data_IF_297246773866
#
_entry.id   IF_297246773866
#
_cell.length_a   1.000
_cell.length_b   1.000
_cell.length_c   1.000
_cell.angle_alpha   90.00
_cell.angle_beta   90.00
_cell.angle_gamma   90.00
#
_symmetry.space_group_name_H-M   'P 1'
#
loop_
_entity.id
_entity.type
_entity.pdbx_description
1 polymer ?
#
# COMPACT_ATOMS: atom_id res chain seq x y z
N UNK A 1 14.25 -0.56 -4.38
CA UNK A 1 13.52 -0.31 -3.29
C UNK A 1 14.90 0.61 -2.31
N UNK A 2 15.80 0.05 -1.29
CA UNK A 2 16.38 0.82 -0.73
C UNK A 2 16.89 2.05 -1.61
N UNK A 3 18.06 1.41 -2.31
CA UNK A 3 18.35 2.67 -2.78
C UNK A 3 17.66 3.62 -3.84
N UNK A 4 16.17 3.29 -3.84
CA UNK A 4 15.62 5.10 -4.49
C UNK A 4 14.89 5.47 -3.32
N UNK A 5 14.92 4.91 -1.99
CA UNK A 5 14.57 5.35 -0.99
C UNK A 5 15.70 6.31 -0.32
N UNK A 6 17.12 6.05 -0.79
CA UNK A 6 18.61 6.83 -0.61
C UNK A 6 18.44 7.77 -1.46
N UNK A 7 18.34 7.54 -2.57
CA UNK A 7 18.15 8.70 -3.99
C UNK A 7 16.67 9.53 -3.46
N UNK A 8 16.14 9.46 -3.15
CA UNK A 8 14.89 9.92 -2.77
C UNK A 8 14.79 10.59 -1.36
N UNK A 9 16.12 10.57 -0.85
CA UNK A 9 16.50 11.55 0.30
C UNK A 9 16.08 10.96 1.28
N UNK A 10 15.25 9.59 1.74
CA UNK A 10 14.25 8.97 2.95
C UNK A 10 15.80 8.27 3.53
N UNK A 11 16.82 7.91 3.35
CA UNK A 11 17.51 7.00 3.89
C UNK A 11 18.87 7.68 3.66
N UNK A 12 19.96 7.73 4.92
CA UNK A 12 21.07 8.23 4.72
C UNK A 12 22.06 7.18 5.12
N UNK A 13 23.09 6.84 4.33
CA UNK A 13 24.01 5.88 4.81
C UNK A 13 24.81 6.81 6.13
N UNK A 14 24.55 6.65 7.18
CA UNK A 14 26.16 6.58 7.64
C UNK A 14 27.38 6.42 7.67
N UNK A 15 28.23 7.38 7.02
CA UNK A 15 29.68 6.91 6.70
C UNK A 15 30.52 6.19 7.77
N UNK A 16 30.61 5.14 7.60
CA UNK A 16 31.44 4.74 8.56
C UNK A 16 33.16 5.63 8.62
N UNK A 17 32.44 6.34 9.93
CA UNK A 17 33.93 6.91 10.22
C UNK A 17 35.29 5.82 10.11
N UNK A 18 35.80 6.08 8.88
CA UNK A 18 37.40 6.16 8.85
C UNK A 18 37.52 6.39 10.68
N UNK A 19 38.92 5.89 10.97
CA UNK A 19 39.19 5.68 12.47
C UNK A 19 39.44 6.90 12.87
N UNK A 20 39.25 8.37 13.11
CA UNK A 20 39.58 9.53 13.39
C UNK A 20 38.13 10.15 13.79
N UNK A 21 37.71 10.27 14.79
CA UNK A 21 36.53 10.43 15.52
C UNK A 21 36.56 12.33 15.72
N UNK A 22 35.96 12.37 14.32
CA UNK A 22 35.34 13.58 14.41
C UNK A 22 33.76 13.49 14.14
N UNK A 23 32.88 13.43 14.87
CA UNK A 23 31.25 13.40 14.33
C UNK A 23 31.05 15.30 14.42
N UNK A 24 31.24 15.24 12.97
CA UNK A 24 30.48 17.05 12.68
C UNK A 24 29.41 16.94 13.09
N UNK A 25 29.09 17.88 14.03
CA UNK A 25 28.11 18.73 14.59
C UNK A 25 26.75 18.70 13.94
N UNK A 26 25.80 17.61 13.16
CA UNK A 26 24.51 18.02 12.68
C UNK A 26 23.92 17.88 13.78
N UNK A 27 22.58 18.69 13.99
CA UNK A 27 22.03 18.84 14.66
C UNK A 27 21.57 17.64 15.67
N UNK A 28 21.15 18.06 16.99
CA UNK A 28 20.75 16.64 17.57
C UNK A 28 19.31 16.41 17.47
N UNK A 29 18.94 16.27 16.08
CA UNK A 29 17.53 15.54 15.58
C UNK A 29 17.62 14.33 16.03
N UNK A 30 16.60 13.71 16.84
CA UNK A 30 16.74 12.15 17.56
C UNK A 30 16.46 11.39 16.14
N UNK A 31 17.33 10.18 16.41
CA UNK A 31 16.86 9.63 15.27
C UNK A 31 15.68 8.61 15.47
N UNK A 32 15.43 8.72 13.76
CA UNK A 32 13.73 8.80 13.03
C UNK A 32 13.39 7.15 13.70
N UNK A 33 11.98 6.98 13.65
CA UNK A 33 11.52 5.90 13.78
C UNK A 33 11.05 5.38 12.24
N UNK A 34 11.81 4.21 12.05
CA UNK A 34 11.00 3.29 11.24
C UNK A 34 10.07 2.05 11.18
N UNK A 35 8.77 2.76 10.32
CA UNK A 35 7.20 2.13 11.07
C UNK A 35 7.13 1.09 9.29
N UNK A 36 7.51 -0.18 9.30
CA UNK A 36 6.78 -1.24 8.57
C UNK A 36 5.91 -1.67 8.72
N UNK A 37 4.78 -1.26 7.70
CA UNK A 37 3.58 -1.44 6.85
C UNK A 37 3.09 -2.81 6.82
N UNK A 38 2.23 -3.47 7.50
CA UNK A 38 2.14 -5.28 7.06
C UNK A 38 3.43 -5.54 7.22
N UNK A 39 4.65 -5.81 8.13
CA UNK A 39 5.67 -6.08 8.37
C UNK A 39 5.76 -7.75 8.25
N UNK A 40 5.16 -8.95 8.36
CA UNK A 40 4.60 -10.09 8.11
C UNK A 40 6.25 -10.48 9.24
N UNK A 41 6.94 -10.40 8.56
CA UNK A 41 7.89 -11.66 9.16
C UNK A 41 9.47 -10.42 9.72
N UNK A 42 9.12 -9.28 8.71
CA UNK A 42 10.18 -7.96 9.19
C UNK A 42 11.35 -8.40 8.42
N UNK A 43 11.62 -9.04 7.16
CA UNK A 43 12.53 -8.87 6.69
C UNK A 43 13.19 -7.39 5.81
N UNK A 44 12.42 -6.85 5.81
CA UNK A 44 12.35 -5.12 5.56
C UNK A 44 12.92 -4.71 6.28
N UNK A 45 12.72 -4.14 7.14
CA UNK A 45 13.35 -3.35 8.38
C UNK A 45 14.76 -4.22 8.48
N UNK A 46 14.56 -5.66 8.60
CA UNK A 46 16.30 -6.54 9.13
C UNK A 46 17.19 -6.05 8.02
N UNK A 47 16.71 -5.83 6.56
CA UNK A 47 17.80 -5.47 5.69
C UNK A 47 18.48 -3.58 5.80
N UNK A 48 16.98 -3.27 6.11
CA UNK A 48 17.46 -1.72 6.68
C UNK A 48 18.49 -1.21 7.34
N UNK A 49 18.20 -2.06 8.37
CA UNK A 49 18.82 -2.23 9.91
C UNK A 49 20.44 -2.84 9.47
N UNK A 50 20.36 -3.54 8.55
CA UNK A 50 21.94 -3.97 7.82
C UNK A 50 22.78 -3.45 7.45
N UNK A 51 21.61 -2.18 5.82
CA UNK A 51 22.43 -1.61 5.52
C UNK A 51 22.67 -0.01 5.87
N UNK A 52 21.69 0.66 6.84
CA UNK A 52 21.61 2.18 6.91
C UNK A 52 21.95 2.05 8.44
N UNK A 53 22.02 0.88 9.56
CA UNK A 53 22.82 0.89 10.75
C UNK A 53 21.43 1.87 11.39
N UNK A 54 19.75 1.96 10.79
CA UNK A 54 19.23 2.23 12.02
C UNK A 54 18.75 1.47 12.91
N UNK A 55 17.79 2.27 14.09
CA UNK A 55 18.08 2.06 15.37
C UNK A 55 16.71 1.94 16.18
N UNK A 56 15.68 3.05 15.98
CA UNK A 56 14.44 2.76 15.79
C UNK A 56 13.20 1.91 14.97
N UNK A 57 12.85 0.92 15.38
CA UNK A 57 12.32 -0.01 13.98
C UNK A 57 10.80 -0.25 15.00
N UNK A 58 9.80 0.11 13.80
CA UNK A 58 8.54 -0.15 14.61
C UNK A 58 7.95 -1.17 13.30
N UNK A 59 7.36 -2.12 13.92
CA UNK A 59 6.46 -2.97 13.29
C UNK A 59 5.32 -3.19 13.05
N UNK A 60 4.59 -3.00 12.23
CA UNK A 60 2.71 -3.01 12.38
C UNK A 60 2.52 -3.89 11.45
N UNK A 61 1.65 -4.83 11.97
CA UNK A 61 1.20 -6.43 11.72
C UNK A 61 0.09 -6.93 11.98
N UNK A 62 -1.33 -7.07 11.78
CA UNK A 62 -2.11 -7.76 12.38
C UNK A 62 -2.21 -9.29 12.81
N UNK A 63 -1.57 -9.79 11.72
CA UNK A 63 -1.16 -11.43 12.40
C UNK A 63 0.24 -12.07 12.91
N UNK A 64 0.24 -12.90 13.56
CA UNK A 64 1.04 -13.76 13.91
C UNK A 64 2.65 -14.30 13.17
N UNK A 65 3.09 -14.35 12.72
CA UNK A 65 4.18 -15.66 12.48
C UNK A 65 5.08 -16.05 12.92
N UNK A 66 5.67 -17.05 12.04
CA UNK A 66 6.73 -17.83 12.74
C UNK A 66 7.92 -17.90 11.72
N UNK A 67 9.07 -17.53 12.56
CA UNK A 67 10.70 -17.03 12.05
C UNK A 67 10.67 -15.75 11.52
N UNK A 68 10.45 -15.36 12.83
CA UNK A 68 10.18 -13.78 12.26
C UNK A 68 11.68 -12.92 12.62
N UNK A 69 12.09 -12.12 11.90
CA UNK A 69 13.40 -11.25 11.96
C UNK A 69 13.65 -10.45 13.32
N UNK A 70 13.37 -10.72 14.13
CA UNK A 70 12.41 -9.83 15.51
C UNK A 70 14.01 -10.54 16.54
N UNK A 71 14.05 -12.07 16.61
CA UNK A 71 15.32 -12.31 16.99
C UNK A 71 15.89 -11.64 16.83
N UNK A 72 17.02 -11.72 15.34
CA UNK A 72 18.33 -11.61 14.98
C UNK A 72 18.35 -9.38 14.89
N UNK A 73 17.21 -8.60 14.55
CA UNK A 73 17.27 -7.87 14.99
C UNK A 73 17.61 -7.22 16.70
N UNK A 74 16.82 -8.29 17.44
CA UNK A 74 16.64 -7.62 18.98
C UNK A 74 18.78 -8.53 19.10
N UNK A 75 19.26 -9.00 18.47
CA UNK A 75 20.53 -9.10 19.09
C UNK A 75 21.79 -8.06 18.84
N UNK A 76 20.90 -7.27 17.41
CA UNK A 76 21.86 -5.93 17.46
C UNK A 76 21.59 -4.86 19.00
N UNK A 77 22.66 -4.84 19.64
CA UNK A 77 22.55 -3.93 21.10
C UNK A 77 21.87 -2.47 20.78
N UNK A 78 22.12 -1.96 19.58
CA UNK A 78 21.53 -0.44 19.43
C UNK A 78 20.42 -0.66 18.98
N UNK A 79 19.29 -1.63 18.49
CA UNK A 79 17.87 -1.63 17.84
C UNK A 79 16.82 -1.52 19.01
N UNK A 80 16.36 -0.77 19.28
CA UNK A 80 14.91 -0.63 19.88
C UNK A 80 14.01 -1.22 18.82
N UNK A 81 13.35 -2.17 18.90
CA UNK A 81 12.42 -2.99 18.22
C UNK A 81 10.41 -3.37 18.67
N UNK A 82 9.98 -2.62 18.76
CA UNK A 82 8.84 -2.41 18.81
C UNK A 82 7.40 -3.44 18.19
N UNK A 83 7.04 -4.35 17.81
CA UNK A 83 6.27 -4.78 17.21
C UNK A 83 4.86 -4.54 17.27
N UNK A 84 3.86 -4.29 16.98
CA UNK A 84 2.83 -3.86 17.24
C UNK A 84 1.79 -5.13 16.12
N UNK A 85 0.94 -5.48 17.13
CA UNK A 85 -0.14 -6.51 16.60
C UNK A 85 -1.54 -5.76 16.23
N UNK A 86 -1.90 -4.88 15.41
CA UNK A 86 -2.95 -4.60 14.95
C UNK A 86 -3.40 -4.21 13.90
N UNK A 87 -4.55 -4.15 13.32
CA UNK A 87 -5.21 -3.83 12.00
C UNK A 87 -4.81 -2.06 11.92
N UNK A 88 -4.66 -2.04 10.52
CA UNK A 88 -3.85 -0.67 10.02
C UNK A 88 -5.76 0.13 10.25
N UNK A 89 -6.51 -1.02 9.88
CA UNK A 89 -7.93 0.21 10.09
C UNK A 89 -8.08 0.68 11.44
N UNK A 90 -7.56 0.16 12.44
CA UNK A 90 -7.91 0.71 14.23
C UNK A 90 -6.51 1.35 14.25
N UNK A 91 -5.44 1.75 13.27
CA UNK A 91 -4.10 2.12 13.99
C UNK A 91 -4.28 3.89 14.04
N UNK A 92 -3.89 4.35 15.13
CA UNK A 92 -3.70 5.91 15.18
C UNK A 92 -2.39 5.90 15.59
N UNK A 93 -1.50 6.68 14.94
CA UNK A 93 -0.43 6.81 15.21
C UNK A 93 -0.26 7.71 16.03
N UNK A 94 -0.03 8.84 16.06
CA UNK A 94 -0.58 9.92 16.88
C UNK A 94 -0.87 9.73 18.52
N UNK A 95 -1.90 8.63 18.49
CA UNK A 95 -2.23 8.22 19.76
C UNK A 95 -0.58 7.13 20.53
N UNK A 96 0.07 7.21 19.53
CA UNK A 96 1.50 5.93 20.11
C UNK A 96 2.36 7.05 20.78
N UNK A 97 2.57 6.43 22.35
CA UNK A 97 3.94 7.47 22.39
C UNK A 97 5.19 7.18 22.38
N UNK A 98 5.27 5.72 21.52
CA UNK A 98 6.85 5.51 20.83
C UNK A 98 6.83 6.61 19.46
N UNK A 99 6.39 7.35 19.14
CA UNK A 99 6.31 8.25 18.30
C UNK A 99 6.28 9.74 18.66
N UNK A 100 5.76 9.75 20.20
CA UNK A 100 5.26 11.53 20.17
C UNK A 100 7.01 12.11 20.75
N UNK A 101 6.89 13.01 20.00
CA UNK A 101 7.99 14.01 19.76
C UNK A 101 9.52 13.42 18.53
N UNK A 102 8.65 12.54 18.14
CA UNK A 102 9.88 12.26 17.06
C UNK A 102 9.38 12.03 15.50
N UNK A 103 10.51 12.53 14.99
CA UNK A 103 10.43 11.64 13.38
C UNK A 103 10.06 10.33 12.92
N UNK A 104 9.66 9.91 11.85
CA UNK A 104 9.07 8.80 11.24
C UNK A 104 9.34 8.66 9.85
N UNK A 105 9.58 7.38 9.50
CA UNK A 105 9.91 7.15 8.03
C UNK A 105 8.48 6.20 7.82
N UNK A 106 7.97 6.02 7.20
CA UNK A 106 6.63 4.60 6.80
C UNK A 106 6.84 4.15 5.10
N UNK A 107 7.17 2.81 6.08
CA UNK A 107 7.70 1.78 4.62
C UNK A 107 6.87 0.78 4.29
N UNK A 108 7.11 -0.11 3.46
CA UNK A 108 6.27 -1.52 3.21
C UNK A 108 6.63 -2.12 1.67
N UNK A 109 7.22 -3.10 1.94
CA UNK A 109 6.33 -4.58 0.84
C UNK A 109 6.12 -5.30 1.18
N UNK A 110 5.57 -6.25 0.70
CA UNK A 110 4.39 -5.70 -0.56
C UNK A 110 2.64 -5.35 0.44
N UNK A 111 2.39 -3.88 0.15
CA UNK A 111 1.07 -3.58 0.96
C UNK A 111 -0.04 -3.54 0.54
N UNK A 112 -1.10 -4.77 0.38
CA UNK A 112 -2.03 -5.55 -0.33
C UNK A 112 -3.15 -4.29 -0.49
N UNK A 113 -3.64 -3.77 -1.77
CA UNK A 113 -4.82 -2.92 -1.89
C UNK A 113 -4.95 -1.95 -1.09
N UNK A 114 -6.44 -1.95 -0.52
CA UNK A 114 -6.76 -1.29 0.49
C UNK A 114 -5.80 -1.39 2.06
N UNK A 115 -4.70 -1.52 2.12
CA UNK A 115 -4.11 -1.31 3.23
C UNK A 115 -3.04 -0.57 2.90
N UNK A 116 -2.76 -0.24 1.70
CA UNK A 116 -1.67 0.89 1.10
C UNK A 116 -2.83 2.22 1.60
N UNK A 117 -3.67 2.37 1.18
CA UNK A 117 -4.64 3.67 1.48
C UNK A 117 -5.10 3.60 2.58
N UNK A 118 -5.32 2.77 3.61
CA UNK A 118 -5.54 3.14 5.18
C UNK A 118 -3.94 3.83 5.83
N UNK A 119 -2.58 3.08 5.10
CA UNK A 119 -1.81 3.55 5.50
C UNK A 119 -1.28 5.22 5.24
N UNK A 120 -1.58 5.69 4.06
CA UNK A 120 -1.56 6.49 3.53
C UNK A 120 -2.18 7.55 4.70
N UNK A 121 -3.81 6.89 4.86
CA UNK A 121 -4.50 7.99 5.79
C UNK A 121 -3.85 8.68 6.97
N UNK A 122 -3.34 7.13 7.66
CA UNK A 122 -2.84 7.29 8.81
C UNK A 122 -1.13 7.94 8.70
N UNK A 123 -0.82 8.45 7.41
CA UNK A 123 0.60 9.48 7.44
C UNK A 123 0.20 10.59 6.53
N UNK A 124 -1.44 10.94 6.82
CA UNK A 124 -1.48 12.16 6.38
C UNK A 124 -0.57 13.28 7.10
N UNK A 125 0.20 14.16 6.40
CA UNK A 125 0.44 15.13 7.39
C UNK A 125 -0.58 16.05 8.00
N UNK A 126 -0.27 16.75 8.94
CA UNK A 126 -1.06 17.85 10.01
C UNK A 126 -1.10 19.22 9.29
N UNK A 127 -1.65 19.07 8.70
CA UNK A 127 -1.58 20.88 8.40
C UNK A 127 -1.74 21.84 9.70
N UNK A 128 -2.13 21.32 10.21
CA UNK A 128 -2.63 22.73 11.81
C UNK A 128 -1.55 22.39 12.90
N UNK A 129 0.02 22.62 12.48
CA UNK A 129 1.03 22.96 13.37
C UNK A 129 0.87 22.13 14.96
N UNK A 130 -0.02 21.22 15.15
CA UNK A 130 0.28 20.83 16.26
C UNK A 130 0.32 19.05 16.24
N UNK A 131 1.29 18.17 15.47
CA UNK A 131 1.35 17.17 15.06
C UNK A 131 2.46 16.93 16.02
N UNK A 132 2.35 15.87 17.48
CA UNK A 132 3.01 15.40 18.38
C UNK A 132 3.92 14.09 17.80
N UNK A 133 3.81 13.70 16.66
CA UNK A 133 4.85 13.19 15.76
C UNK A 133 4.84 13.78 14.47
N UNK A 134 6.23 13.53 13.94
CA UNK A 134 6.64 14.24 11.80
C UNK A 134 7.11 13.52 11.13
N UNK A 135 6.18 12.88 10.13
CA UNK A 135 6.29 12.52 9.10
C UNK A 135 7.69 12.52 8.48
N UNK A 136 8.70 12.27 8.08
CA UNK A 136 9.80 12.93 6.86
C UNK A 136 9.15 12.27 5.74
N UNK A 137 9.11 11.05 5.33
CA UNK A 137 8.78 10.43 4.35
C UNK A 137 7.90 8.71 4.12
N UNK A 138 7.54 8.80 3.33
CA UNK A 138 6.70 7.37 3.00
C UNK A 138 7.29 6.55 1.93
N UNK A 139 7.38 5.33 1.93
CA UNK A 139 8.29 4.13 0.81
C UNK A 139 7.27 3.32 0.97
N UNK A 140 6.14 2.86 -0.24
CA UNK A 140 4.95 1.78 -0.08
C UNK A 140 5.37 1.30 -1.50
N UNK A 141 5.85 -0.04 -1.44
CA UNK A 141 5.71 -0.79 -2.67
C UNK A 141 3.71 -0.95 -2.66
N UNK A 142 3.68 -0.60 -3.96
CA UNK A 142 2.51 -0.93 -4.03
C UNK A 142 1.69 -2.29 -4.60
N UNK A 143 0.87 -3.22 -3.82
CA UNK A 143 0.60 -4.60 -4.89
C UNK A 143 -1.28 -4.73 -4.35
N UNK A 144 -1.50 -5.92 -5.55
CA UNK A 144 -2.52 -6.30 -5.08
C UNK A 144 -3.94 -5.63 -5.22
N UNK A 145 -3.73 -4.97 -6.37
CA UNK A 145 -4.88 -3.40 -6.67
C UNK A 145 -5.95 -4.41 -7.17
N UNK A 146 -6.04 -5.42 -6.93
CA UNK A 146 -7.34 -6.43 -7.52
C UNK A 146 -8.14 -6.38 -6.25
N UNK A 147 -8.08 -6.02 -5.26
CA UNK A 147 -8.45 -5.91 -3.50
C UNK A 147 -8.35 -4.48 -2.87
N UNK A 148 -8.50 -3.63 -4.12
CA UNK A 148 -8.68 -2.17 -3.45
C UNK A 148 -10.22 -1.83 -3.36
N UNK A 149 -10.74 -1.20 -2.76
CA UNK A 149 -11.88 -1.25 -2.23
C UNK A 149 -12.00 0.55 -2.22
N UNK A 150 -13.20 0.77 -3.00
CA UNK A 150 -13.86 2.13 -2.77
C UNK A 150 -13.97 2.77 -1.68
N UNK A 151 -14.29 2.58 -0.65
CA UNK A 151 -14.52 2.77 0.56
C UNK A 151 -13.00 3.91 1.71
N UNK A 152 -11.72 2.71 1.58
CA UNK A 152 -10.90 3.56 1.99
C UNK A 152 -10.03 3.58 1.26
N UNK A 153 -10.07 3.50 -0.57
CA UNK A 153 -9.35 4.38 -1.25
C UNK A 153 -9.22 5.80 -1.17
N UNK A 154 -8.14 6.89 -0.97
CA UNK A 154 -7.57 7.82 -0.62
C UNK A 154 -8.28 8.35 -1.91
N UNK A 155 -8.16 8.57 -3.08
CA UNK A 155 -8.23 9.69 -3.90
C UNK A 155 -10.09 9.05 -4.71
N UNK A 156 -10.62 9.41 -3.93
CA UNK A 156 -11.97 9.31 -4.97
C UNK A 156 -12.93 9.99 -6.06
N UNK A 157 -12.19 11.87 -5.74
CA UNK A 157 -12.35 13.14 -5.96
C UNK A 157 -11.71 12.92 -7.50
N UNK A 158 -10.44 12.12 -7.46
CA UNK A 158 -9.61 11.43 -8.94
C UNK A 158 -10.56 10.98 -9.90
N UNK A 159 -10.90 10.03 -9.29
CA UNK A 159 -11.90 9.08 -10.65
C UNK A 159 -13.25 10.20 -10.85
N UNK A 160 -13.77 10.42 -10.13
CA UNK A 160 -14.99 11.06 -10.33
C UNK A 160 -14.61 12.06 -11.18
N UNK A 161 -13.68 13.08 -11.42
CA UNK A 161 -12.97 13.97 -12.48
C UNK A 161 -12.73 13.42 -13.44
N UNK A 162 -12.33 12.01 -13.36
CA UNK A 162 -12.66 11.09 -14.83
C UNK A 162 -13.48 10.61 -15.47
N UNK A 163 -14.47 10.94 -14.67
CA UNK A 163 -16.02 10.61 -15.55
C UNK A 163 -15.98 9.62 -14.63
N UNK A 164 -15.71 8.47 -13.80
CA UNK A 164 -15.88 7.10 -13.02
C UNK A 164 -16.30 6.86 -11.84
N UNK A 165 -17.08 5.89 -11.95
CA UNK A 165 -17.97 6.06 -10.81
C UNK A 165 -17.34 4.66 -9.71
N UNK A 166 -18.14 4.46 -8.31
CA UNK A 166 -17.88 3.80 -7.93
C UNK A 166 -17.93 2.06 -8.61
N UNK A 167 -18.81 2.27 -9.48
CA UNK A 167 -18.88 0.69 -10.46
C UNK A 167 -17.88 0.66 -11.45
N UNK A 168 -17.35 1.57 -12.01
CA UNK A 168 -16.59 1.87 -12.87
C UNK A 168 -14.44 1.43 -12.08
N UNK A 169 -14.65 1.68 -10.89
CA UNK A 169 -13.74 1.87 -10.13
C UNK A 169 -13.59 0.20 -9.99
N UNK A 170 -14.83 -0.77 -9.30
CA UNK A 170 -14.63 -1.87 -9.00
C UNK A 170 -14.44 -2.61 -10.26
N UNK A 171 -14.95 -2.36 -11.70
CA UNK A 171 -14.26 -2.77 -13.12
C UNK A 171 -12.96 -2.75 -12.78
N UNK A 172 -12.24 -1.69 -13.43
CA UNK A 172 -10.98 -1.13 -12.80
C UNK A 172 -10.16 -2.31 -12.00
N UNK A 173 -10.53 -2.03 -10.83
CA UNK A 173 -9.62 -3.23 -9.77
C UNK A 173 -9.84 -4.48 -10.53
N UNK A 174 -11.27 -5.07 -10.83
CA UNK A 174 -11.26 -6.22 -11.27
C UNK A 174 -10.04 -6.80 -12.46
N UNK A 175 -9.93 -5.90 -13.12
CA UNK A 175 -9.04 -5.67 -14.67
C UNK A 175 -7.66 -5.85 -14.24
N UNK A 176 -7.30 -5.25 -12.86
CA UNK A 176 -5.87 -5.25 -12.20
C UNK A 176 -5.03 -6.79 -11.56
N UNK A 177 -6.46 -8.22 -11.69
CA UNK A 177 -6.16 -9.33 -11.43
C UNK A 177 -5.80 -10.08 -12.49
N UNK A 178 -4.37 -11.00 -11.65
CA UNK A 178 -3.32 -11.71 -13.23
C UNK A 178 -4.26 -12.76 -13.31
N UNK A 179 -5.41 -13.14 -12.81
CA UNK A 179 -6.14 -14.38 -13.55
C UNK A 179 -6.45 -14.32 -15.25
N UNK A 180 -5.66 -12.96 -15.95
CA UNK A 180 -5.68 -13.01 -17.28
C UNK A 180 -4.53 -12.71 -17.96
N UNK A 181 -3.43 -13.28 -17.57
CA UNK A 181 -2.43 -13.51 -18.43
C UNK A 181 -2.56 -15.27 -18.49
N UNK A 182 -3.07 -16.32 -18.84
CA UNK A 182 -3.56 -17.30 -18.52
C UNK A 182 -4.72 -18.27 -19.05
N UNK A 183 -5.52 -17.63 -20.50
CA UNK A 183 -6.41 -18.55 -21.16
C UNK A 183 -5.36 -18.53 -22.37
N UNK A 184 -4.72 -20.29 -21.65
CA UNK A 184 -4.67 -21.18 -22.95
C UNK A 184 -5.24 -21.77 -23.09
N UNK A 185 -5.55 -21.85 -24.59
CA UNK A 185 -6.84 -22.49 -25.28
C UNK A 185 -6.15 -24.09 -25.53
N UNK A 186 -7.47 -24.84 -24.80
CA UNK A 186 -8.18 -25.67 -24.40
C UNK A 186 -7.62 -26.87 -23.29
N UNK A 187 -8.09 -27.79 -23.12
CA UNK A 187 -8.53 -28.86 -22.41
C UNK A 187 -7.78 -28.80 -20.81
N UNK A 188 -8.35 -28.76 -19.82
CA UNK A 188 -8.26 -29.85 -18.64
C UNK A 188 -9.33 -29.39 -17.83
N UNK A 189 -10.29 -29.89 -17.38
CA UNK A 189 -11.16 -29.72 -15.92
C UNK A 189 -10.48 -30.11 -14.93
N UNK A 190 -10.32 -28.98 -14.07
CA UNK A 190 -10.19 -29.72 -12.23
C UNK A 190 -10.12 -27.80 -11.98
N UNK A 191 -10.98 -27.44 -10.99
CA UNK A 191 -11.29 -26.64 -10.41
C UNK A 191 -10.45 -25.55 -10.11
N UNK A 192 -11.10 -24.14 -9.84
CA UNK A 192 -11.06 -23.34 -8.67
C UNK A 192 -12.01 -22.16 -8.87
N UNK A 193 -13.27 -22.39 -8.61
CA UNK A 193 -14.47 -21.81 -8.11
C UNK A 193 -14.57 -20.89 -7.03
N UNK A 194 -13.77 -20.08 -6.97
CA UNK A 194 -13.79 -19.15 -5.29
C UNK A 194 -13.01 -17.57 -5.62
N UNK A 195 -13.98 -16.94 -6.17
CA UNK A 195 -13.23 -15.12 -6.77
C UNK A 195 -14.36 -14.55 -6.81
N UNK A 196 -15.56 -14.92 -6.25
CA UNK A 196 -16.72 -14.07 -6.59
C UNK A 196 -17.68 -13.97 -5.05
N UNK A 197 -16.99 -14.28 -4.21
CA UNK A 197 -17.74 -13.98 -3.09
C UNK A 197 -17.53 -12.57 -2.10
N UNK A 198 -16.92 -11.86 -2.85
CA UNK A 198 -16.82 -10.02 -2.48
C UNK A 198 -17.55 -9.18 -3.10
N UNK A 199 -18.51 -10.04 -3.86
CA UNK A 199 -19.70 -9.15 -4.32
C UNK A 199 -20.73 -8.64 -3.64
N UNK A 200 -21.11 -9.67 -2.39
CA UNK A 200 -22.18 -9.46 -1.35
C UNK A 200 -22.15 -9.00 -0.38
N UNK A 201 -20.79 -8.02 0.32
CA UNK A 201 -20.96 -8.09 1.23
C UNK A 201 -20.18 -6.15 1.45
N UNK A 202 -21.22 -5.32 1.03
CA UNK A 202 -21.25 -4.04 1.49
C UNK A 202 -22.87 -3.15 0.73
N UNK A 203 -23.76 -3.89 1.08
CA UNK A 203 -25.30 -3.02 0.86
C UNK A 203 -25.75 -3.29 2.13
N UNK A 204 -25.51 -2.37 3.21
CA UNK A 204 -26.39 -2.25 4.36
C UNK A 204 -26.19 -1.01 5.37
N UNK A 205 -26.87 0.06 5.08
CA UNK A 205 -27.32 1.09 5.88
C UNK A 205 -28.06 2.12 5.51
N UNK A 206 -28.55 2.64 5.60
CA UNK A 206 -29.89 2.54 6.05
C UNK A 206 -31.19 2.99 6.02
N UNK A 207 -32.53 2.32 5.88
CA UNK A 207 -34.01 3.41 5.81
C UNK A 207 -34.26 3.62 4.64
N UNK A 208 -35.36 3.09 4.13
CA UNK A 208 -36.70 2.80 3.85
C UNK A 208 -37.53 1.98 3.64
N UNK A 209 -38.12 1.77 4.10
CA UNK A 209 -39.12 0.16 5.10
C UNK A 209 -40.41 0.52 3.88
N UNK A 210 -40.78 -0.41 2.46
CA UNK A 210 -41.77 -0.61 2.39
C UNK A 210 -41.65 -1.85 1.44
N UNK A 211 -42.19 -2.57 1.14
CA UNK A 211 -42.80 -4.02 1.06
C UNK A 211 -42.71 -4.16 -0.58
N UNK A 212 -42.31 -4.69 -1.37
CA UNK A 212 -42.49 -4.94 -2.42
C UNK A 212 -42.27 -6.76 -3.13
N UNK A 213 -43.48 -6.84 -2.77
CA UNK A 213 -44.06 -8.24 -3.37
C UNK A 213 -43.22 -8.51 -4.54
N UNK A 214 -42.83 -9.93 -4.86
CA UNK A 214 -42.39 -10.93 -5.80
C UNK A 214 -43.01 -10.37 -7.22
N UNK A 215 -42.50 -9.33 -8.15
CA UNK A 215 -42.82 -9.35 -9.19
C UNK A 215 -41.28 -9.92 -10.82
N UNK A 216 -42.12 -11.55 -10.83
CA UNK A 216 -40.74 -12.13 -11.47
C UNK A 216 -40.64 -10.84 -13.15
N UNK A 217 -39.47 -11.09 -13.11
CA UNK A 217 -38.94 -10.38 -15.12
C UNK A 217 -37.51 -10.43 -14.87
N UNK A 218 -37.05 -11.28 -15.37
CA UNK A 218 -35.54 -11.73 -16.40
C UNK A 218 -34.09 -11.43 -15.38
N UNK A 219 -33.80 -12.41 -14.32
CA UNK A 219 -32.42 -11.89 -13.94
C UNK A 219 -30.99 -12.81 -14.72
N UNK A 220 -30.80 -11.37 -15.70
CA UNK A 220 -29.25 -12.12 -16.22
C UNK A 220 -28.10 -11.85 -15.06
N UNK A 221 -27.28 -13.06 -14.61
CA UNK A 221 -26.69 -13.19 -13.09
C UNK A 221 -25.44 -11.91 -13.65
N UNK A 222 -24.82 -11.25 -12.66
CA UNK A 222 -23.81 -10.07 -12.88
C UNK A 222 -22.53 -11.06 -13.57
N UNK A 223 -22.72 -12.49 -13.28
CA UNK A 223 -21.44 -13.02 -13.94
C UNK A 223 -21.35 -12.84 -15.54
N UNK A 224 -22.67 -13.35 -16.49
CA UNK A 224 -23.08 -13.79 -17.54
C UNK A 224 -22.53 -11.89 -18.15
N UNK A 225 -22.56 -10.95 -17.73
CA UNK A 225 -22.61 -9.42 -18.03
C UNK A 225 -21.11 -9.14 -17.52
N UNK A 226 -20.34 -9.54 -16.95
CA UNK A 226 -18.97 -9.55 -16.39
C UNK A 226 -17.91 -10.12 -17.77
N UNK A 227 -18.88 -11.63 -17.88
CA UNK A 227 -17.71 -12.20 -18.83
C UNK A 227 -17.65 -12.10 -20.25
N UNK A 228 -19.51 -11.57 -20.57
CA UNK A 228 -19.36 -10.95 -22.07
C UNK A 228 -18.37 -9.95 -21.71
N UNK A 229 -18.30 -9.10 -21.23
CA UNK A 229 -17.37 -7.58 -21.41
C UNK A 229 -15.75 -8.42 -21.02
N UNK A 230 -15.19 -8.81 -20.34
CA UNK A 230 -13.98 -9.76 -20.48
C UNK A 230 -13.92 -9.83 -21.63
N UNK A 231 -14.55 -11.15 -22.12
CA UNK A 231 -14.49 -11.86 -23.82
C UNK A 231 -14.31 -10.77 -24.46
N UNK A 232 -14.66 -9.80 -25.01
CA UNK A 232 -14.95 -8.12 -26.09
C UNK A 232 -13.69 -7.93 -25.57
N UNK A 233 -13.42 -7.89 -24.65
CA UNK A 233 -12.03 -7.02 -24.27
C UNK A 233 -11.04 -7.55 -24.76
N UNK A 234 -10.69 -9.11 -24.26
CA UNK A 234 -9.48 -9.24 -24.74
C UNK A 234 -9.49 -9.88 -26.14
N UNK A 235 -10.85 -9.65 -26.83
CA UNK A 235 -10.43 -9.55 -28.56
C UNK A 235 -10.23 -8.17 -29.26
N UNK A 236 -9.82 -7.02 -28.27
CA UNK A 236 -9.97 -6.03 -28.55
C UNK A 236 -8.44 -5.32 -28.00
N UNK A 237 -8.23 -5.46 -27.17
CA UNK A 237 -6.84 -5.29 -26.19
C UNK A 237 -6.16 -6.31 -25.68
N UNK A 238 -4.72 -6.28 -25.32
CA UNK A 238 -3.73 -7.01 -24.66
C UNK A 238 -4.58 -6.64 -22.95
N UNK A 239 -4.44 -7.40 -22.43
CA UNK A 239 -4.72 -7.88 -20.66
C UNK A 239 -3.83 -7.21 -19.90
N UNK A 240 -2.60 -7.76 -20.56
CA UNK A 240 -1.48 -7.59 -19.48
C UNK A 240 -1.18 -6.23 -19.60
N UNK A 241 -1.37 -5.09 -20.92
CA UNK A 241 -1.37 -3.93 -21.00
C UNK A 241 -2.51 -3.18 -20.16
N UNK A 242 -3.80 -3.60 -20.39
CA UNK A 242 -4.91 -3.14 -20.32
C UNK A 242 -4.77 -2.87 -18.23
N UNK A 243 -4.14 -4.49 -17.69
CA UNK A 243 -4.65 -4.46 -16.22
C UNK A 243 -3.10 -3.47 -15.58
N UNK A 244 -1.70 -3.43 -16.53
CA UNK A 244 -1.21 -2.43 -16.46
C UNK A 244 -1.57 -0.89 -15.68
N UNK A 245 -1.75 -0.84 -16.83
CA UNK A 245 -2.84 0.45 -17.23
C UNK A 245 -3.61 0.59 -15.90
N UNK A 246 -4.43 0.01 -15.78
CA UNK A 246 -5.16 0.20 -14.10
C UNK A 246 -4.87 0.16 -12.96
N UNK A 247 -3.90 -0.58 -12.93
CA UNK A 247 -2.28 -0.61 -11.51
C UNK A 247 -2.33 0.74 -11.79
N UNK A 248 -1.92 1.59 -12.66
CA UNK A 248 -1.56 2.69 -12.68
C UNK A 248 -2.24 3.88 -12.47
N UNK A 249 -3.37 3.58 -13.28
CA UNK A 249 -4.46 4.76 -12.85
C UNK A 249 -4.70 4.42 -11.44
N UNK A 250 -5.09 3.67 -10.26
CA UNK A 250 -4.88 3.64 -8.73
C UNK A 250 -3.93 4.47 -7.70
N UNK A 251 -3.02 4.31 -8.99
CA UNK A 251 -1.25 4.80 -7.75
C UNK A 251 -1.64 5.82 -8.47
N UNK A 252 -1.46 6.89 -9.22
CA UNK A 252 -1.75 7.90 -9.43
C UNK A 252 -2.39 8.38 -8.88
N UNK A 253 -3.77 7.72 -8.48
CA UNK A 253 -5.09 8.76 -7.81
C UNK A 253 -4.22 8.92 -6.44
N UNK A 254 -3.33 7.82 -5.81
CA UNK A 254 -2.74 8.22 -4.44
C UNK A 254 -1.57 9.10 -4.61
N UNK A 255 -1.00 9.09 -5.68
CA UNK A 255 0.16 10.55 -5.65
C UNK A 255 -0.10 11.78 -5.86
N UNK A 256 -1.46 11.50 -6.33
CA UNK A 256 -2.28 13.04 -6.90
C UNK A 256 -2.33 13.50 -5.11
N UNK A 257 -3.23 12.65 -4.32
CA UNK A 257 -3.57 12.59 -3.55
C UNK A 257 -2.35 12.99 -2.27
N UNK A 258 -1.36 12.32 -2.13
CA UNK A 258 -0.33 13.12 -1.52
C UNK A 258 0.26 14.30 -1.76
N UNK A 259 0.62 14.60 -2.92
CA UNK A 259 0.51 16.20 -3.76
C UNK A 259 -0.45 17.28 -3.28
N UNK A 260 -1.58 16.45 -3.38
CA UNK A 260 -2.40 18.07 -2.79
C UNK A 260 -2.87 17.59 -1.56
N UNK A 261 -1.80 16.70 -0.64
CA UNK A 261 -1.98 17.07 0.74
C UNK A 261 -0.49 17.30 1.36
N UNK A 262 0.33 18.22 0.25
CA UNK A 262 1.56 18.68 0.56
C UNK A 262 2.41 18.48 0.60
N UNK A 263 3.04 17.15 -0.26
CA UNK A 263 4.09 16.31 -0.09
C UNK A 263 4.37 16.20 -1.88
N UNK A 264 5.95 16.29 -1.74
CA UNK A 264 6.61 15.97 -3.07
C UNK A 264 6.50 14.46 -2.98
N UNK A 265 6.05 13.79 -3.94
CA UNK A 265 5.48 12.45 -4.41
C UNK A 265 6.13 11.94 -5.79
N UNK A 266 6.73 10.78 -5.91
CA UNK A 266 6.60 10.28 -7.15
C UNK A 266 6.17 8.53 -6.82
N UNK A 267 5.95 8.43 -8.50
CA UNK A 267 5.85 6.86 -8.43
C UNK A 267 6.88 6.52 -9.12
N UNK A 268 7.98 5.26 -9.39
CA UNK A 268 9.04 4.78 -9.39
C UNK A 268 9.02 3.44 -9.98
N UNK A 269 9.59 2.98 -10.70
CA UNK A 269 9.95 1.60 -11.33
C UNK A 269 11.16 1.02 -10.39
N UNK A 270 10.77 0.44 -9.28
CA UNK A 270 11.89 0.01 -8.64
C UNK A 270 12.61 -1.55 -8.35
N UNK A 271 12.31 -1.90 -9.50
CA UNK A 271 12.75 -3.07 -10.16
C UNK A 271 12.06 -3.54 -11.93
N UNK A 272 13.04 -4.56 -12.55
CA UNK A 272 12.62 -5.23 -13.43
C UNK A 272 11.55 -5.94 -13.74
N UNK A 273 10.27 -5.64 -14.60
CA UNK A 273 9.02 -6.22 -14.40
C UNK A 273 9.44 -7.90 -14.87
N UNK A 274 10.20 -8.48 -15.10
CA UNK A 274 10.87 -9.74 -15.31
C UNK A 274 11.18 -10.22 -14.08
N UNK A 275 11.23 -9.08 -12.98
CA UNK A 275 11.63 -9.92 -11.82
C UNK A 275 10.44 -9.95 -10.73
N UNK A 276 9.62 -9.22 -10.86
CA UNK A 276 8.14 -8.78 -10.34
C UNK A 276 7.32 -7.69 -11.10
N UNK A 277 5.88 -8.02 -11.79
CA UNK A 277 5.21 -6.91 -12.18
C UNK A 277 4.48 -6.21 -11.23
N UNK A 278 4.84 -6.29 -9.97
CA UNK A 278 4.54 -5.58 -8.63
C UNK A 278 5.69 -4.88 -8.50
N UNK A 279 5.83 -4.02 -9.28
CA UNK A 279 7.59 -3.22 -9.41
C UNK A 279 7.47 -1.60 -9.32
N UNK A 280 5.91 -1.25 -8.66
CA UNK A 280 5.65 0.35 -8.91
C UNK A 280 6.33 0.57 -6.96
N UNK A 281 7.15 1.66 -6.65
CA UNK A 281 7.09 2.04 -5.66
C UNK A 281 6.28 3.80 -5.68
N UNK A 282 6.07 3.46 -4.51
CA UNK A 282 5.36 5.28 -4.15
C UNK A 282 5.77 6.00 -3.11
N UNK A 283 6.85 6.60 -3.46
CA UNK A 283 7.51 7.69 -2.76
C UNK A 283 6.59 8.89 -2.49
N UNK A 284 7.01 9.61 -1.09
CA UNK A 284 6.55 10.82 -0.55
C UNK A 284 7.88 11.62 0.41
N UNK A 285 7.76 12.87 0.43
CA UNK A 285 8.13 13.54 1.82
C UNK A 285 7.39 14.95 1.92
N UNK A 286 7.08 15.37 3.27
CA UNK A 286 6.82 16.44 3.21
C UNK A 286 7.65 17.73 2.49
N UNK A 287 6.53 18.82 1.71
CA UNK A 287 6.99 19.75 1.36
C UNK A 287 7.92 20.94 1.82
N UNK A 288 9.21 21.51 2.86
CA UNK A 288 9.66 22.06 3.65
C UNK A 288 9.37 23.79 2.84
#
# INVERSE_FOLDING_TARGET
MLGNMESFGLLQRTKICDVSGLKESLDEESDPVFIEFGAGRGYLSHMLADCYNIQNIMLIERRSYKFKADRTLREKAAIELKRVRIDIEDLYLKGMNALRDHHYIAFSKHLCGHATDLTLRCCRPDLASQSICHLDGIAIATCCHHICQWRPYVNKQFFKKLGFSKKEFHILTWLTSGAVAGIKSNSDNSANQSNLDLFQTEVNDEHDTQSFAKTENSTTDPEEQFHGVSLWLTSLVDRAELGRKCKQLLDVGRLYWLQESGMSAELITYVSADITPENTLLLAKPVK
#
